data_IF_700544804144
#
_entry.id   IF_700544804144
#
_cell.length_a   1.000
_cell.length_b   1.000
_cell.length_c   1.000
_cell.angle_alpha   90.00
_cell.angle_beta   90.00
_cell.angle_gamma   90.00
#
_symmetry.space_group_name_H-M   'P 1'
#
loop_
_entity.id
_entity.type
_entity.pdbx_description
1 polymer ?
#
# COMPACT_ATOMS: atom_id res chain seq x y z
N UNK A 1 -5.74 23.28 24.25
CA UNK A 1 -7.44 22.47 24.35
C UNK A 1 -8.17 22.40 25.01
N UNK A 2 -7.96 21.69 26.40
CA UNK A 2 -8.97 21.21 26.99
C UNK A 2 -9.53 22.59 27.79
N UNK A 3 -9.14 23.73 28.22
CA UNK A 3 -9.40 25.29 28.68
C UNK A 3 -10.57 25.76 27.50
N UNK A 4 -10.36 25.78 26.27
CA UNK A 4 -11.44 25.85 25.51
C UNK A 4 -12.53 24.83 25.37
N UNK A 5 -12.26 23.51 25.31
CA UNK A 5 -13.46 22.82 25.52
C UNK A 5 -14.51 22.94 26.87
N UNK A 6 -13.95 23.12 27.76
CA UNK A 6 -14.65 23.77 29.07
C UNK A 6 -16.37 24.84 28.36
N UNK A 7 -15.52 25.46 27.43
CA UNK A 7 -16.66 26.30 26.93
C UNK A 7 -17.52 25.84 25.69
N UNK A 8 -17.23 25.13 25.44
CA UNK A 8 -17.71 24.33 24.19
C UNK A 8 -19.46 23.60 24.43
N UNK A 9 -20.76 24.14 23.96
CA UNK A 9 -21.37 23.66 23.71
C UNK A 9 -21.84 22.67 22.44
N UNK A 10 -21.28 22.64 21.69
CA UNK A 10 -21.45 22.04 20.42
C UNK A 10 -20.29 21.96 19.84
N UNK A 11 -19.89 21.51 19.12
CA UNK A 11 -18.75 20.63 18.09
C UNK A 11 -19.40 20.46 16.52
N UNK A 12 -19.26 20.76 15.32
CA UNK A 12 -19.42 20.49 14.18
C UNK A 12 -18.39 19.70 13.67
N UNK A 13 -19.05 19.05 12.97
CA UNK A 13 -17.68 17.84 12.25
C UNK A 13 -18.33 18.10 10.71
N UNK A 14 -17.26 18.62 9.85
CA UNK A 14 -16.71 18.59 8.65
C UNK A 14 -15.72 17.33 8.06
N UNK A 15 -15.74 17.03 6.73
CA UNK A 15 -15.00 16.46 6.21
C UNK A 15 -14.27 17.56 5.56
N UNK A 16 -12.77 17.28 5.54
CA UNK A 16 -12.10 18.39 5.41
C UNK A 16 -11.44 17.91 3.56
N UNK A 17 -12.35 19.34 3.09
CA UNK A 17 -11.97 19.36 1.49
C UNK A 17 -10.83 19.85 1.17
N UNK A 18 -10.12 19.98 0.09
CA UNK A 18 -8.92 20.24 -0.33
C UNK A 18 -8.51 21.67 -0.92
N UNK A 19 -10.13 22.18 -0.93
CA UNK A 19 -10.11 23.65 -1.27
C UNK A 19 -11.19 24.09 -0.11
N UNK A 20 -11.25 25.40 0.76
CA UNK A 20 -12.34 26.43 1.42
C UNK A 20 -12.89 26.77 0.32
N UNK A 21 -13.67 26.19 -0.03
CA UNK A 21 -14.83 26.61 -0.24
C UNK A 21 -16.28 26.70 0.88
N UNK A 22 -17.32 27.49 1.10
CA UNK A 22 -17.93 28.03 2.14
C UNK A 22 -18.37 26.61 2.72
N UNK A 23 -18.22 25.80 3.15
CA UNK A 23 -19.28 24.51 3.76
C UNK A 23 -19.92 25.00 5.13
N UNK A 24 -20.40 26.24 4.95
CA UNK A 24 -21.26 26.83 5.70
C UNK A 24 -22.76 26.45 5.66
N UNK A 25 -22.45 24.96 6.62
CA UNK A 25 -23.96 24.70 6.99
C UNK A 25 -23.73 22.71 6.41
N UNK A 26 -23.39 22.21 5.90
CA UNK A 26 -23.45 20.51 5.55
C UNK A 26 -22.55 19.31 6.87
N UNK A 27 -22.35 19.95 7.93
CA UNK A 27 -21.55 19.28 8.99
C UNK A 27 -22.97 19.18 10.01
N UNK A 28 -22.13 17.65 10.41
CA UNK A 28 -23.03 16.95 11.41
C UNK A 28 -22.55 17.89 12.78
N UNK A 29 -23.68 18.34 13.72
CA UNK A 29 -23.76 19.22 14.97
C UNK A 29 -23.74 17.91 15.98
N UNK A 30 -23.45 18.18 16.81
CA UNK A 30 -23.04 17.35 18.04
C UNK A 30 -23.19 18.26 19.45
N UNK A 31 -24.27 17.96 20.04
CA UNK A 31 -24.64 18.79 21.49
C UNK A 31 -23.37 18.46 22.57
N UNK A 32 -22.75 19.00 22.76
CA UNK A 32 -21.69 18.54 23.88
C UNK A 32 -22.06 19.75 25.16
N UNK A 33 -23.34 20.26 25.05
CA UNK A 33 -23.99 20.81 26.69
C UNK A 33 -24.30 19.26 27.46
N UNK A 34 -24.05 18.34 27.23
CA UNK A 34 -24.70 16.92 28.33
C UNK A 34 -22.95 16.45 28.43
N UNK A 35 -22.90 16.41 30.06
CA UNK A 35 -21.77 16.26 30.32
C UNK A 35 -20.61 14.88 29.99
N UNK A 36 -21.65 14.25 29.91
CA UNK A 36 -21.14 12.66 29.12
C UNK A 36 -20.79 13.20 27.53
N UNK A 37 -21.38 13.31 26.84
CA UNK A 37 -21.06 13.74 25.64
C UNK A 37 -19.35 14.25 25.20
N UNK A 38 -19.39 15.62 26.27
CA UNK A 38 -18.20 16.03 26.23
C UNK A 38 -16.98 15.67 27.06
N UNK A 39 -17.26 14.73 27.72
CA UNK A 39 -15.94 13.23 28.54
C UNK A 39 -16.05 12.69 27.62
N UNK A 40 -16.77 12.11 27.04
CA UNK A 40 -16.74 10.96 25.91
C UNK A 40 -15.46 11.27 24.80
N UNK A 41 -15.52 12.86 24.23
CA UNK A 41 -14.88 13.41 23.03
C UNK A 41 -13.78 13.87 23.88
N UNK A 42 -13.79 14.60 25.06
CA UNK A 42 -12.32 14.70 26.14
C UNK A 42 -11.61 13.63 25.66
N UNK A 43 -12.02 12.10 26.53
CA UNK A 43 -11.59 11.47 26.41
C UNK A 43 -10.60 10.71 24.92
N UNK A 44 -11.78 10.60 24.25
CA UNK A 44 -11.43 10.16 22.67
C UNK A 44 -10.15 10.98 22.19
N UNK A 45 -10.36 12.37 22.23
CA UNK A 45 -9.14 13.55 21.72
C UNK A 45 -7.97 13.97 22.45
N UNK A 46 -7.44 12.87 23.55
CA UNK A 46 -6.41 12.80 24.59
C UNK A 46 -5.41 12.74 23.47
N UNK A 47 -4.46 13.41 24.33
CA UNK A 47 -3.00 13.65 23.40
C UNK A 47 -2.04 12.90 24.28
N UNK A 48 -1.49 12.17 23.62
CA UNK A 48 -0.72 11.15 24.33
C UNK A 48 1.31 11.96 24.46
N UNK A 49 1.92 12.94 22.96
CA UNK A 49 2.35 13.50 22.66
C UNK A 49 2.39 14.93 21.93
N UNK A 50 3.31 15.78 22.52
CA UNK A 50 3.29 17.18 21.71
C UNK A 50 4.92 17.84 21.49
N UNK A 51 5.37 18.01 20.94
CA UNK A 51 4.85 18.24 19.36
C UNK A 51 5.19 16.94 18.43
N UNK A 52 4.12 16.26 17.46
CA UNK A 52 3.98 15.52 16.65
C UNK A 52 4.90 15.57 15.25
N UNK A 53 5.12 15.09 14.38
CA UNK A 53 5.33 15.36 12.85
C UNK A 53 4.39 16.10 12.71
N UNK A 54 4.50 16.96 11.33
CA UNK A 54 3.22 18.25 10.42
C UNK A 54 2.88 17.03 9.39
N UNK A 55 1.88 16.89 9.06
CA UNK A 55 1.29 16.07 7.86
C UNK A 55 0.85 17.19 6.80
N UNK A 56 1.55 16.82 6.13
CA UNK A 56 1.50 17.55 4.80
C UNK A 56 -0.36 17.70 4.28
N UNK A 57 -0.82 17.14 4.57
CA UNK A 57 -2.81 16.98 4.33
C UNK A 57 -3.33 17.79 4.88
N UNK A 58 -4.31 18.27 4.34
CA UNK A 58 -5.68 18.89 5.02
C UNK A 58 -6.04 18.38 6.04
N UNK A 59 -5.98 17.27 6.51
CA UNK A 59 -7.01 16.39 7.19
C UNK A 59 -7.94 15.41 6.36
N UNK A 60 -8.65 15.00 7.97
CA UNK A 60 -9.67 14.26 7.27
C UNK A 60 -11.29 14.69 7.80
N UNK A 61 -11.14 15.08 8.84
CA UNK A 61 -12.08 15.14 9.74
C UNK A 61 -12.01 17.37 10.29
N UNK A 62 -12.60 18.14 10.45
CA UNK A 62 -12.50 19.29 10.92
C UNK A 62 -13.66 19.37 11.93
N UNK A 63 -13.43 20.05 13.50
CA UNK A 63 -13.66 20.13 14.67
C UNK A 63 -13.85 21.10 14.95
N UNK A 64 -14.94 21.66 14.57
CA UNK A 64 -15.52 23.36 14.79
C UNK A 64 -16.39 23.80 15.74
N UNK A 65 -15.29 24.22 17.27
CA UNK A 65 -15.72 23.86 18.43
C UNK A 65 -16.67 25.49 19.03
N UNK A 66 -17.96 25.56 18.94
CA UNK A 66 -18.56 26.48 19.54
C UNK A 66 -19.52 26.68 20.99
N UNK A 67 -19.47 27.71 21.04
CA UNK A 67 -20.20 28.36 22.62
C UNK A 67 -21.86 27.78 22.83
N UNK A 68 -22.28 28.42 23.62
CA UNK A 68 -23.66 27.88 23.50
C UNK A 68 -24.34 28.95 22.95
N UNK A 69 -24.48 29.81 22.19
CA UNK A 69 -24.77 30.75 21.99
C UNK A 69 -24.61 30.86 20.00
N UNK A 70 -23.94 29.75 19.77
CA UNK A 70 -23.01 28.91 18.10
C UNK A 70 -22.25 29.92 18.06
N UNK A 71 -21.57 30.47 18.64
CA UNK A 71 -20.24 31.58 18.72
C UNK A 71 -19.00 30.36 18.43
N UNK A 72 -18.15 30.33 17.16
CA UNK A 72 -16.70 29.90 17.28
C UNK A 72 -16.12 30.47 18.03
N UNK A 73 -15.40 29.18 18.67
CA UNK A 73 -14.45 29.45 19.73
C UNK A 73 -12.96 28.86 19.35
N UNK A 74 -13.07 27.40 18.22
CA UNK A 74 -11.47 27.30 17.81
C UNK A 74 -12.14 25.84 16.60
N UNK A 75 -11.06 25.67 15.93
CA UNK A 75 -11.50 24.41 15.16
C UNK A 75 -9.66 23.56 15.26
N UNK A 76 -10.10 21.91 15.65
CA UNK A 76 -8.70 21.16 15.35
C UNK A 76 -9.42 20.37 14.13
N UNK A 77 -8.55 19.68 13.69
CA UNK A 77 -8.12 18.79 12.31
C UNK A 77 -7.53 17.36 13.00
N UNK A 78 -8.52 16.08 12.41
CA UNK A 78 -7.93 14.71 12.38
C UNK A 78 -7.20 14.59 11.51
N UNK A 79 -6.38 13.72 11.13
CA UNK A 79 -5.23 13.52 10.00
C UNK A 79 -4.90 12.23 10.10
N UNK A 80 -5.44 11.35 9.31
CA UNK A 80 -5.23 9.75 9.59
C UNK A 80 -5.63 9.31 10.70
N UNK A 81 -6.96 9.49 11.18
CA UNK A 81 -7.37 8.94 12.77
C UNK A 81 -5.91 9.04 13.58
N UNK A 82 -5.17 9.56 13.66
CA UNK A 82 -4.00 9.37 14.61
C UNK A 82 -3.52 10.64 14.72
N UNK A 83 -3.26 11.40 14.50
CA UNK A 83 -2.92 13.18 14.94
C UNK A 83 -3.79 13.85 15.15
N UNK A 84 -4.52 15.09 15.59
CA UNK A 84 -5.04 16.08 15.63
C UNK A 84 -4.07 17.66 15.64
N UNK A 85 -4.04 18.53 14.87
CA UNK A 85 -3.73 19.96 14.60
C UNK A 85 -4.75 20.84 14.92
N UNK A 86 -4.12 22.11 15.83
CA UNK A 86 -4.86 22.79 16.39
C UNK A 86 -3.83 24.06 16.21
N UNK A 87 -4.30 25.43 16.46
CA UNK A 87 -3.54 26.52 15.64
C UNK A 87 -2.93 27.24 16.69
N UNK A 88 -3.31 26.42 18.54
CA UNK A 88 -2.63 26.57 19.84
C UNK A 88 -1.94 25.79 20.04
N UNK A 89 -0.94 24.72 19.01
CA UNK A 89 0.13 23.64 19.33
C UNK A 89 1.13 24.33 18.09
N UNK A 90 2.50 23.52 18.42
CA UNK A 90 3.74 23.46 17.50
C UNK A 90 3.50 22.55 16.59
N UNK A 91 2.65 22.06 16.02
CA UNK A 91 2.30 20.72 15.17
C UNK A 91 0.88 19.75 14.98
N UNK A 92 1.52 18.61 14.85
CA UNK A 92 1.01 17.63 15.51
C UNK A 92 0.56 17.17 16.23
N UNK A 93 -0.76 16.70 17.10
CA UNK A 93 -0.66 16.09 18.36
C UNK A 93 -0.97 14.67 18.56
N UNK A 94 -0.39 13.60 19.05
CA UNK A 94 -0.78 12.46 18.30
C UNK A 94 -1.68 12.02 19.81
N UNK A 95 -2.96 10.82 19.28
CA UNK A 95 -3.65 10.90 20.31
C UNK A 95 -3.08 9.21 20.95
N UNK A 96 -3.89 9.39 21.95
CA UNK A 96 -3.36 8.22 22.96
C UNK A 96 -4.49 7.29 22.33
N UNK A 97 -5.49 7.41 21.97
CA UNK A 97 -6.11 6.23 21.09
C UNK A 97 -7.14 7.07 19.90
N UNK A 98 -6.25 7.17 18.60
CA UNK A 98 -6.84 7.48 17.39
C UNK A 98 -8.35 6.77 17.18
N UNK A 99 -8.12 5.42 17.47
CA UNK A 99 -9.34 4.57 16.96
C UNK A 99 -10.86 4.97 17.77
N UNK A 100 -10.39 5.03 19.27
CA UNK A 100 -11.36 5.99 20.16
C UNK A 100 -12.14 7.20 19.70
N UNK A 101 -11.03 7.83 18.96
CA UNK A 101 -11.73 9.43 18.26
C UNK A 101 -12.88 8.72 17.07
N UNK A 102 -12.52 8.09 16.40
CA UNK A 102 -12.71 6.88 14.74
C UNK A 102 -14.22 6.47 15.70
N UNK A 103 -14.24 5.71 16.46
CA UNK A 103 -15.45 4.96 16.98
C UNK A 103 -16.32 6.23 17.40
N UNK A 104 -16.07 7.29 17.92
CA UNK A 104 -16.87 8.58 18.39
C UNK A 104 -17.28 9.27 17.24
N UNK A 105 -16.99 9.63 16.37
CA UNK A 105 -17.18 9.71 15.09
C UNK A 105 -18.08 9.09 14.35
N UNK A 106 -17.70 7.87 14.47
CA UNK A 106 -19.17 6.93 13.45
C UNK A 106 -20.43 7.02 14.24
N UNK A 107 -20.06 6.94 15.56
CA UNK A 107 -21.56 7.10 16.67
C UNK A 107 -22.50 8.50 16.44
N UNK A 108 -21.48 9.31 15.98
CA UNK A 108 -22.23 10.37 15.67
C UNK A 108 -22.40 11.07 14.27
N UNK A 109 -22.62 9.47 13.22
CA UNK A 109 -22.98 9.20 12.02
C UNK A 109 -21.68 9.96 11.06
N UNK A 110 -20.72 10.24 11.34
CA UNK A 110 -19.69 10.44 10.44
C UNK A 110 -18.83 8.66 10.11
N UNK A 111 -19.53 7.75 10.03
CA UNK A 111 -18.47 6.41 9.40
C UNK A 111 -17.35 6.29 8.91
N UNK A 112 -16.93 7.34 7.89
CA UNK A 112 -16.15 7.47 6.76
C UNK A 112 -15.01 7.27 7.21
N UNK A 113 -14.21 7.93 8.20
CA UNK A 113 -12.92 7.68 8.96
C UNK A 113 -12.29 6.41 9.25
N UNK A 114 -13.70 5.99 10.35
CA UNK A 114 -12.73 5.07 10.99
C UNK A 114 -13.33 3.54 9.86
N UNK A 115 -13.89 3.19 9.01
CA UNK A 115 -13.84 2.79 7.28
C UNK A 115 -12.77 2.39 6.89
N UNK A 116 -12.15 3.94 6.51
CA UNK A 116 -11.27 4.02 6.03
C UNK A 116 -9.78 3.59 6.79
N UNK A 117 -9.65 3.95 7.95
CA UNK A 117 -8.52 3.47 8.95
C UNK A 117 -8.30 2.07 8.90
N UNK A 118 -9.92 1.35 9.01
CA UNK A 118 -9.60 0.05 9.15
C UNK A 118 -9.09 -0.70 7.84
N UNK A 119 -9.57 -0.41 6.47
CA UNK A 119 -8.90 -0.52 5.41
C UNK A 119 -7.89 -0.05 5.00
N UNK A 120 -6.79 0.77 5.05
CA UNK A 120 -5.81 1.32 5.39
C UNK A 120 -5.08 0.15 6.27
N UNK A 121 -5.14 -0.10 7.54
CA UNK A 121 -4.72 -1.29 8.51
C UNK A 121 -4.52 -2.86 7.74
N UNK A 122 -5.99 -2.66 7.08
CA UNK A 122 -5.44 -4.46 6.52
C UNK A 122 -4.82 -4.43 5.60
N UNK A 123 -4.87 -3.05 4.49
CA UNK A 123 -3.62 -2.77 3.24
C UNK A 123 -2.31 -2.72 4.01
N UNK A 124 -2.13 -2.41 5.15
CA UNK A 124 -0.59 -2.28 5.83
C UNK A 124 0.18 -3.47 6.29
N UNK A 125 -1.26 -4.52 6.65
CA UNK A 125 -0.88 -6.12 7.37
C UNK A 125 -0.47 -6.61 5.86
N UNK A 126 -1.70 -6.57 4.81
CA UNK A 126 -1.38 -7.35 3.64
C UNK A 126 0.34 -6.91 3.17
N UNK A 127 0.46 -5.82 2.78
CA UNK A 127 2.11 -5.43 2.50
C UNK A 127 2.84 -5.93 3.01
N UNK A 128 2.98 -5.90 4.73
CA UNK A 128 3.84 -6.79 5.06
C UNK A 128 3.49 -8.30 5.11
N UNK A 129 2.89 -9.01 4.79
CA UNK A 129 2.73 -10.46 4.19
C UNK A 129 3.15 -10.62 3.14
N UNK A 130 2.74 -9.53 1.94
CA UNK A 130 3.49 -9.76 0.65
C UNK A 130 4.97 -9.11 0.89
N UNK A 131 5.53 -8.19 1.26
CA UNK A 131 6.70 -8.07 1.70
C UNK A 131 7.94 -9.18 2.53
N UNK A 132 6.95 -9.77 3.26
CA UNK A 132 7.85 -11.21 3.83
C UNK A 132 7.74 -11.99 2.75
N UNK A 133 6.68 -12.64 2.08
CA UNK A 133 6.53 -13.31 1.41
C UNK A 133 8.15 -13.16 -0.02
N UNK A 134 7.85 -11.71 -0.51
CA UNK A 134 8.88 -11.66 -1.51
C UNK A 134 10.24 -11.57 -0.86
N UNK A 135 10.81 -11.66 0.43
CA UNK A 135 12.07 -11.67 0.90
C UNK A 135 12.36 -13.38 1.38
N UNK A 136 11.04 -14.12 1.45
CA UNK A 136 11.48 -15.37 1.47
C UNK A 136 11.30 -16.02 0.56
N UNK A 137 11.00 -15.47 -0.66
CA UNK A 137 11.66 -16.08 -2.25
C UNK A 137 12.74 -15.72 -3.18
N UNK A 138 13.15 -14.70 -2.52
CA UNK A 138 14.54 -13.95 -2.76
C UNK A 138 15.58 -14.87 -2.32
N UNK A 139 16.29 -14.71 -3.68
CA UNK A 139 17.47 -16.01 -3.82
C UNK A 139 18.99 -15.94 -2.90
N UNK A 140 18.92 -16.57 -1.57
CA UNK A 140 19.84 -16.45 -0.82
C UNK A 140 21.60 -15.91 -1.30
N UNK A 141 21.67 -15.57 -1.97
CA UNK A 141 23.02 -15.19 -2.74
C UNK A 141 22.56 -13.56 -2.98
N UNK A 142 21.42 -13.06 -2.94
CA UNK A 142 20.80 -11.56 -3.32
C UNK A 142 20.36 -11.00 -1.79
N UNK A 143 20.68 -11.95 -0.85
CA UNK A 143 20.22 -11.12 0.43
C UNK A 143 20.53 -9.82 1.01
N UNK A 144 22.25 -9.63 0.48
CA UNK A 144 23.10 -8.73 0.52
C UNK A 144 22.81 -7.38 0.50
N UNK A 145 21.70 -7.40 -0.66
CA UNK A 145 20.93 -6.35 -1.79
C UNK A 145 19.67 -5.88 -1.03
N UNK A 146 18.85 -6.83 0.15
CA UNK A 146 17.28 -6.74 0.18
C UNK A 146 16.90 -5.43 0.83
N UNK A 147 17.61 -4.63 1.60
CA UNK A 147 17.33 -3.29 2.07
C UNK A 147 17.63 -2.01 0.97
N UNK A 148 18.39 -2.14 0.29
CA UNK A 148 18.63 -1.91 -0.97
C UNK A 148 17.31 -1.76 -2.01
N UNK A 149 16.61 -3.36 -1.88
CA UNK A 149 15.82 -3.10 -3.19
C UNK A 149 14.59 -2.70 -1.92
N UNK A 150 13.93 -2.61 -0.74
CA UNK A 150 13.09 -2.35 -0.08
C UNK A 150 12.72 -1.17 -0.28
N UNK A 151 14.48 -0.16 -0.24
CA UNK A 151 14.85 1.26 0.13
C UNK A 151 13.33 1.72 -1.07
N UNK A 152 13.07 0.80 -2.37
CA UNK A 152 12.94 1.80 -3.71
C UNK A 152 11.50 2.18 -3.38
N UNK A 153 10.88 1.08 -2.60
CA UNK A 153 9.27 1.34 -2.17
C UNK A 153 9.14 2.79 -1.31
N UNK A 154 9.88 2.50 -0.04
CA UNK A 154 9.75 3.40 0.58
C UNK A 154 10.33 4.97 -0.02
N UNK A 155 11.25 5.29 -0.53
CA UNK A 155 11.30 6.14 -1.40
C UNK A 155 10.70 6.81 -2.68
N UNK A 156 10.03 5.94 -3.15
CA UNK A 156 9.45 6.05 -4.94
C UNK A 156 10.40 5.84 -5.83
N UNK A 157 11.52 5.19 -5.36
CA UNK A 157 12.93 5.05 -6.17
C UNK A 157 12.23 4.23 -7.41
N UNK A 158 13.55 4.27 -8.15
CA UNK A 158 13.60 3.11 -9.28
C UNK A 158 14.98 2.24 -9.30
N UNK A 159 15.20 1.07 -9.78
CA UNK A 159 16.31 0.24 -9.66
C UNK A 159 17.11 1.00 -10.39
N UNK A 160 18.59 1.36 -10.08
CA UNK A 160 19.56 1.82 -10.51
C UNK A 160 20.24 0.67 -11.31
N UNK A 161 20.71 1.06 -12.15
CA UNK A 161 21.98 0.05 -13.09
C UNK A 161 22.71 -0.71 -12.77
N UNK A 162 23.36 -0.24 -11.60
CA UNK A 162 24.74 -0.40 -10.69
C UNK A 162 23.89 -1.63 -9.75
N UNK A 163 22.96 -1.51 -9.24
CA UNK A 163 22.62 -2.48 -8.17
C UNK A 163 21.76 -3.63 -9.36
N UNK A 164 21.24 -3.25 -10.05
CA UNK A 164 20.93 -4.47 -11.27
C UNK A 164 21.93 -5.09 -11.49
N UNK A 165 22.89 -4.55 -12.06
CA UNK A 165 24.48 -5.18 -12.43
C UNK A 165 25.04 -6.04 -11.64
N UNK A 166 25.25 -5.46 -10.15
CA UNK A 166 25.42 -6.08 -9.44
C UNK A 166 24.58 -7.62 -8.85
N UNK A 167 23.38 -7.55 -8.52
CA UNK A 167 22.59 -8.40 -8.40
C UNK A 167 22.68 -9.42 -8.73
N UNK A 168 23.23 -8.94 -10.86
CA UNK A 168 22.95 -10.03 -11.86
C UNK A 168 24.11 -10.68 -12.28
N UNK A 169 25.44 -10.42 -11.62
CA UNK A 169 26.57 -10.89 -11.13
C UNK A 169 26.97 -11.49 -10.06
N UNK A 170 26.35 -11.30 -9.11
CA UNK A 170 26.12 -12.20 -7.84
C UNK A 170 25.07 -13.56 -7.96
N UNK A 171 24.29 -12.93 -8.82
CA UNK A 171 23.50 -14.29 -9.05
C UNK A 171 24.05 -15.07 -9.89
N UNK A 172 24.86 -15.01 -10.73
CA UNK A 172 25.51 -16.09 -12.16
C UNK A 172 26.50 -16.40 -11.14
N UNK A 173 27.45 -15.84 -10.63
CA UNK A 173 28.49 -16.65 -9.73
C UNK A 173 28.18 -17.55 -8.95
N UNK A 174 27.16 -17.39 -8.33
CA UNK A 174 26.02 -18.25 -7.65
C UNK A 174 25.18 -19.31 -7.75
N UNK A 175 24.71 -19.32 -8.86
CA UNK A 175 23.84 -20.43 -9.70
C UNK A 175 24.49 -20.05 -10.97
N UNK A 176 25.10 -21.00 -11.46
CA UNK A 176 25.80 -20.82 -13.09
C UNK A 176 24.72 -21.34 -13.23
N UNK A 177 23.94 -22.51 -13.48
CA UNK A 177 23.26 -23.14 -14.33
C UNK A 177 22.20 -22.18 -15.00
N UNK A 178 22.14 -21.83 -15.92
CA UNK A 178 21.08 -20.77 -16.12
C UNK A 178 19.44 -21.00 -16.27
N UNK A 179 19.46 -22.69 -16.02
CA UNK A 179 17.99 -22.88 -15.88
C UNK A 179 17.49 -22.78 -14.81
N UNK A 180 18.31 -22.96 -13.52
CA UNK A 180 18.02 -23.32 -12.03
C UNK A 180 18.03 -21.82 -11.67
N UNK A 181 18.84 -20.62 -12.22
CA UNK A 181 18.27 -19.03 -12.28
C UNK A 181 17.39 -18.84 -12.39
N UNK A 182 16.59 -19.16 -14.05
CA UNK A 182 15.31 -18.83 -14.53
C UNK A 182 14.28 -19.60 -13.81
N UNK A 183 13.67 -20.55 -12.80
CA UNK A 183 13.06 -20.66 -12.02
C UNK A 183 13.26 -20.21 -10.36
N UNK A 184 14.89 -19.50 -9.86
CA UNK A 184 14.43 -19.34 -8.84
C UNK A 184 14.44 -17.89 -9.39
N UNK A 185 14.02 -17.11 -10.34
CA UNK A 185 13.89 -15.58 -10.63
C UNK A 185 12.13 -15.53 -10.72
N UNK A 186 11.61 -16.58 -11.37
CA UNK A 186 10.04 -16.98 -11.37
C UNK A 186 9.53 -17.06 -10.17
N UNK A 187 10.49 -17.76 -9.77
CA UNK A 187 9.18 -17.66 -8.15
C UNK A 187 9.45 -16.51 -7.58
N UNK A 188 10.61 -16.34 -7.46
CA UNK A 188 10.97 -14.34 -6.63
C UNK A 188 9.76 -13.46 -7.73
N UNK A 189 9.97 -13.45 -8.73
CA UNK A 189 8.60 -12.40 -9.51
C UNK A 189 6.86 -12.63 -9.23
N UNK A 190 6.89 -14.15 -8.78
CA UNK A 190 5.43 -14.65 -8.77
C UNK A 190 5.31 -14.69 -7.33
N UNK A 191 6.66 -13.83 -6.30
CA UNK A 191 6.51 -13.39 -4.97
C UNK A 191 5.79 -11.94 -4.53
N UNK A 192 5.61 -11.75 -3.39
CA UNK A 192 4.95 -10.48 -2.93
C UNK A 192 3.76 -9.93 -3.07
N UNK A 193 3.25 -8.94 -3.36
CA UNK A 193 1.54 -8.84 -4.07
C UNK A 193 1.15 -9.81 -5.24
N UNK A 194 1.96 -9.83 -6.04
CA UNK A 194 1.85 -11.06 -6.89
C UNK A 194 1.04 -10.16 -8.63
N UNK A 195 0.48 -9.10 -8.23
CA UNK A 195 0.05 -7.97 -9.28
C UNK A 195 0.83 -8.03 -10.49
N UNK A 196 0.25 -7.61 -11.19
CA UNK A 196 0.78 -6.80 -12.83
C UNK A 196 0.84 -5.91 -12.89
N UNK A 197 0.47 -4.95 -12.06
CA UNK A 197 0.52 -3.73 -12.11
C UNK A 197 -0.10 -2.95 -10.73
N UNK A 198 0.75 -1.92 -10.65
CA UNK A 198 0.44 -1.19 -8.94
C UNK A 198 1.45 -2.05 -8.19
N UNK A 199 1.99 -2.65 -8.26
CA UNK A 199 2.46 -3.63 -6.82
C UNK A 199 4.09 -2.61 -6.21
N UNK A 200 4.49 -2.65 -5.14
CA UNK A 200 5.86 -2.21 -4.72
C UNK A 200 6.93 -2.43 -5.75
N UNK A 201 7.67 -0.76 -6.09
CA UNK A 201 9.06 -0.56 -6.47
C UNK A 201 9.81 -1.76 -6.39
N UNK A 202 9.64 -2.55 -5.51
CA UNK A 202 11.03 -3.31 -5.03
C UNK A 202 10.64 -4.91 -6.01
N UNK A 203 9.34 -4.84 -5.39
CA UNK A 203 9.21 -6.25 -6.51
C UNK A 203 9.30 -6.28 -8.14
N UNK A 204 9.73 -4.94 -8.86
CA UNK A 204 10.16 -4.82 -10.50
C UNK A 204 11.24 -5.75 -10.38
N UNK A 205 12.45 -5.99 -9.21
CA UNK A 205 13.86 -6.15 -9.47
C UNK A 205 13.81 -7.84 -10.01
N UNK A 206 13.14 -8.78 -9.82
CA UNK A 206 12.89 -9.91 -10.17
C UNK A 206 12.90 -9.84 -12.12
N UNK A 207 11.73 -9.15 -12.28
CA UNK A 207 11.36 -9.17 -13.33
C UNK A 207 12.73 -8.52 -14.46
N UNK A 208 13.06 -7.25 -13.65
CA UNK A 208 13.94 -6.42 -14.94
C UNK A 208 15.46 -7.94 -14.58
N UNK A 209 15.58 -8.68 -13.62
CA UNK A 209 17.12 -10.08 -14.03
C UNK A 209 16.54 -10.64 -14.89
N UNK A 210 14.84 -11.25 -15.18
CA UNK A 210 14.52 -11.89 -15.59
C UNK A 210 14.63 -11.43 -17.17
N UNK A 211 14.87 -10.33 -17.26
CA UNK A 211 14.88 -9.49 -18.69
C UNK A 211 16.45 -9.73 -19.61
N UNK A 212 17.09 -10.11 -19.01
CA UNK A 212 18.50 -10.35 -19.74
C UNK A 212 18.53 -11.91 -19.68
N UNK A 213 17.12 -12.98 -19.48
CA UNK A 213 17.62 -14.73 -19.49
C UNK A 213 16.54 -14.95 -20.59
N UNK A 214 17.55 -15.92 -21.59
CA UNK A 214 17.28 -15.98 -22.96
C UNK A 214 15.59 -16.46 -22.66
N UNK A 215 14.77 -16.36 -23.54
CA UNK A 215 13.29 -16.84 -23.54
C UNK A 215 13.17 -18.92 -23.45
N UNK A 216 14.08 -19.25 -24.02
CA UNK A 216 14.40 -20.34 -24.19
C UNK A 216 14.83 -21.01 -23.00
N UNK A 217 15.54 -20.13 -22.17
CA UNK A 217 16.01 -20.66 -20.65
C UNK A 217 14.61 -20.63 -19.90
N UNK A 218 14.16 -19.64 -19.76
CA UNK A 218 12.24 -19.21 -19.25
C UNK A 218 11.62 -20.80 -19.55
N UNK A 219 11.45 -21.22 -20.76
CA UNK A 219 10.43 -22.03 -21.11
C UNK A 219 11.33 -23.57 -20.71
N UNK A 220 12.62 -23.30 -21.34
CA UNK A 220 13.22 -24.99 -20.15
C UNK A 220 12.88 -25.02 -18.76
N UNK A 221 12.96 -24.19 -18.02
CA UNK A 221 12.80 -23.55 -16.96
C UNK A 221 11.59 -24.50 -16.08
N UNK A 222 10.25 -23.72 -17.52
CA UNK A 222 8.84 -24.22 -17.08
C UNK A 222 8.45 -25.27 -17.18
N UNK A 223 8.98 -26.25 -18.04
CA UNK A 223 9.11 -27.60 -18.82
C UNK A 223 9.48 -28.57 -17.26
N UNK A 224 10.84 -27.52 -16.56
CA UNK A 224 11.39 -28.88 -15.55
C UNK A 224 10.18 -29.55 -14.98
N UNK A 225 10.44 -30.79 -14.73
CA UNK A 225 9.71 -31.00 -13.06
C UNK A 225 9.49 -30.41 -11.97
N UNK A 226 10.36 -30.01 -11.79
CA UNK A 226 10.74 -28.56 -10.24
C UNK A 226 9.55 -27.66 -10.50
N UNK A 227 9.17 -27.14 -11.76
CA UNK A 227 8.50 -25.79 -11.80
C UNK A 227 6.99 -26.25 -10.91
N UNK A 228 6.72 -25.17 -10.70
CA UNK A 228 5.49 -25.40 -9.76
C UNK A 228 4.20 -24.21 -10.10
N UNK A 229 3.50 -24.19 -9.37
CA UNK A 229 2.24 -22.92 -9.47
C UNK A 229 2.70 -21.18 -9.26
N UNK A 230 4.26 -21.52 -8.11
CA UNK A 230 4.89 -20.20 -8.22
C UNK A 230 5.60 -19.58 -9.36
N UNK A 231 6.49 -20.68 -10.04
CA UNK A 231 6.67 -20.29 -11.34
C UNK A 231 6.14 -19.92 -12.70
N UNK A 232 4.67 -20.20 -12.66
CA UNK A 232 4.17 -20.24 -13.18
C UNK A 232 3.35 -18.39 -12.94
N UNK A 233 2.93 -18.48 -11.46
CA UNK A 233 2.89 -17.49 -11.56
C UNK A 233 3.57 -16.30 -11.25
N UNK A 234 4.85 -16.23 -11.50
CA UNK A 234 6.33 -15.19 -11.96
C UNK A 234 6.38 -15.04 -13.66
N UNK A 235 5.81 -16.24 -14.18
CA UNK A 235 5.57 -16.60 -15.55
C UNK A 235 4.95 -15.11 -15.84
N UNK A 236 3.83 -15.74 -15.59
CA UNK A 236 2.55 -14.78 -15.91
C UNK A 236 2.72 -13.29 -15.84
N UNK A 237 3.58 -12.65 -13.89
CA UNK A 237 3.73 -11.34 -14.26
C UNK A 237 4.71 -11.27 -14.93
N UNK A 238 5.74 -11.78 -15.72
CA UNK A 238 7.00 -11.20 -16.67
C UNK A 238 6.24 -11.10 -17.73
N UNK A 239 5.74 -12.42 -18.31
CA UNK A 239 5.30 -11.92 -19.61
C UNK A 239 4.09 -11.17 -19.84
N UNK A 240 3.01 -11.07 -18.69
CA UNK A 240 2.20 -10.21 -19.45
C UNK A 240 1.73 -8.50 -18.32
N UNK A 241 2.69 -8.73 -17.57
CA UNK A 241 2.39 -7.33 -16.90
C UNK A 241 2.71 -5.99 -17.18
N UNK A 242 2.87 -4.74 -16.77
CA UNK A 242 3.21 -2.90 -16.93
C UNK A 242 4.21 -3.19 -17.25
N UNK A 243 4.48 -2.51 -18.51
CA UNK A 243 6.03 -2.43 -18.98
C UNK A 243 6.28 -3.80 -19.52
N UNK A 244 6.12 -4.94 -19.78
CA UNK A 244 6.39 -6.24 -20.23
C UNK A 244 7.30 -5.49 -21.49
N UNK A 245 8.66 -5.74 -21.58
CA UNK A 245 9.51 -5.94 -22.18
C UNK A 245 9.40 -5.16 -23.62
N UNK A 246 9.95 -4.94 -24.41
CA UNK A 246 9.97 -4.25 -26.02
C UNK A 246 9.80 -5.34 -27.06
N UNK A 247 10.18 -6.84 -26.33
CA UNK A 247 9.41 -7.79 -27.48
C UNK A 247 9.01 -8.71 -26.87
N UNK A 248 8.03 -8.57 -25.92
CA UNK A 248 6.55 -9.07 -25.21
C UNK A 248 6.06 -10.28 -26.52
N UNK A 249 5.95 -9.92 -26.99
CA UNK A 249 4.44 -10.03 -28.32
C UNK A 249 5.39 -11.06 -28.95
N UNK A 250 6.79 -11.16 -28.90
CA UNK A 250 7.33 -12.54 -29.18
C UNK A 250 7.94 -13.21 -28.80
N UNK A 251 8.14 -13.10 -27.16
CA UNK A 251 8.20 -13.88 -26.52
C UNK A 251 7.10 -14.68 -25.65
N UNK A 252 5.67 -13.93 -25.93
CA UNK A 252 4.57 -15.02 -25.74
C UNK A 252 4.27 -15.49 -26.98
N UNK A 253 4.58 -15.05 -28.28
CA UNK A 253 4.59 -16.43 -29.51
C UNK A 253 5.11 -17.10 -29.47
N UNK A 254 6.77 -17.09 -28.62
CA UNK A 254 8.01 -18.43 -28.65
C UNK A 254 7.15 -19.46 -27.19
N UNK A 255 5.86 -18.77 -26.64
CA UNK A 255 5.55 -19.96 -25.76
C UNK A 255 5.34 -21.67 -26.45
N UNK A 256 5.19 -22.48 -26.21
CA UNK A 256 4.67 -23.71 -26.37
C UNK A 256 3.28 -23.39 -25.99
N UNK A 257 2.73 -24.62 -27.34
CA UNK A 257 0.60 -24.16 -26.71
C UNK A 257 -0.10 -25.11 -25.61
N UNK A 258 1.15 -25.94 -24.97
CA UNK A 258 0.30 -26.65 -23.60
C UNK A 258 0.73 -25.17 -22.10
N UNK A 259 1.86 -24.73 -22.29
CA UNK A 259 2.54 -23.96 -21.90
C UNK A 259 1.51 -22.62 -21.37
N UNK A 260 1.21 -22.31 -22.50
CA UNK A 260 0.88 -20.94 -22.65
C UNK A 260 -0.86 -21.49 -22.11
N UNK A 261 -1.27 -22.40 -22.04
CA UNK A 261 -2.61 -22.64 -21.55
C UNK A 261 -2.71 -23.39 -20.08
N UNK A 262 -1.50 -23.53 -19.63
CA UNK A 262 -1.38 -23.63 -18.34
C UNK A 262 -1.04 -22.29 -17.69
N UNK A 263 -0.85 -21.38 -18.31
CA UNK A 263 0.09 -19.95 -17.58
C UNK A 263 -0.94 -19.39 -17.92
N UNK A 264 -2.28 -19.28 -18.69
CA UNK A 264 -3.43 -18.48 -18.72
C UNK A 264 -4.57 -19.07 -17.29
N UNK A 265 -4.47 -20.53 -17.54
CA UNK A 265 -5.16 -21.26 -16.24
C UNK A 265 -4.92 -20.59 -15.18
N UNK A 266 -3.82 -20.81 -15.02
CA UNK A 266 -3.17 -20.19 -13.19
C UNK A 266 -3.78 -18.87 -13.19
N UNK A 267 -3.67 -18.17 -14.32
CA UNK A 267 -3.83 -16.13 -14.19
C UNK A 267 -5.31 -16.32 -13.67
N UNK A 268 -6.38 -17.55 -14.43
CA UNK A 268 -7.75 -17.15 -14.47
C UNK A 268 -8.13 -17.76 -12.84
N UNK A 269 -7.59 -18.61 -12.54
CA UNK A 269 -7.46 -19.05 -10.62
C UNK A 269 -6.78 -18.06 -10.04
N UNK A 270 -6.28 -17.10 -10.45
CA UNK A 270 -5.57 -16.11 -9.22
C UNK A 270 -6.59 -15.36 -8.70
N UNK A 271 -7.76 -15.13 -8.85
CA UNK A 271 -8.64 -14.21 -8.41
C UNK A 271 -8.44 -12.66 -8.85
N UNK A 272 -7.06 -12.51 -9.74
CA UNK A 272 -7.03 -11.00 -9.73
C UNK A 272 -7.42 -10.85 -10.71
N UNK A 273 -8.77 -9.85 -11.19
CA UNK A 273 -8.99 -9.48 -12.61
C UNK A 273 -8.37 -8.47 -13.37
N UNK A 274 -7.07 -8.03 -12.90
CA UNK A 274 -6.52 -7.13 -13.75
C UNK A 274 -5.31 -8.16 -14.57
N UNK A 275 -5.00 -9.00 -13.65
CA UNK A 275 -3.97 -10.11 -14.31
C UNK A 275 -4.94 -11.37 -15.29
N UNK A 276 -5.96 -11.46 -15.16
CA UNK A 276 -6.95 -12.04 -15.61
C UNK A 276 -7.14 -11.61 -16.97
N UNK A 277 -7.67 -10.31 -16.92
CA UNK A 277 -7.42 -9.73 -18.32
C UNK A 277 -6.39 -9.61 -19.17
N UNK A 278 -4.93 -9.41 -18.92
CA UNK A 278 -3.82 -9.43 -19.38
C UNK A 278 -3.70 -10.66 -19.79
N UNK A 279 -3.94 -11.38 -19.15
CA UNK A 279 -3.34 -12.53 -19.60
C UNK A 279 -4.18 -12.96 -20.35
N UNK A 280 -5.70 -12.93 -20.39
CA UNK A 280 -6.71 -13.23 -21.24
C UNK A 280 -6.19 -12.46 -22.97
N UNK A 281 -5.77 -11.29 -23.00
CA UNK A 281 -5.27 -10.45 -24.13
C UNK A 281 -3.90 -10.84 -24.42
N UNK A 282 -2.81 -11.93 -23.74
CA UNK A 282 -1.61 -12.16 -24.34
C UNK A 282 -1.52 -13.59 -24.50
N UNK A 283 -2.34 -14.29 -23.37
CA UNK A 283 -2.08 -15.73 -23.89
C UNK A 283 -3.33 -16.75 -24.23
N UNK A 284 -4.33 -16.11 -24.91
CA UNK A 284 -5.43 -17.06 -25.23
C UNK A 284 -5.96 -17.26 -26.80
#
# INVERSE_FOLDING_TARGET
MDSVLGYAAQVRLTEATAFHEDSAGSGVVVDLSRPDELGGLRTAMAVDSLPGGVCMCSGDIQFEFLDARGLFLTAAFLHHGVTLRWDGWDGDAVLVDGRSLLRWLDLHGVPGPLRQFEEDELRYQRAKEEEKSWLAAMPPALSEFSEAMLRLSRTGGSVSPQLLAAARDRLRQSVPDPMNRALLLLAWCGAGSGLCSGFPSHEAVPGLLLGDVPMVEIIAGLQDPRADARHDAGAVRHLVGWKSRPEQKQDVDALPAPLRARLLQGARASGDPDKQARAERWLA
#
